data_IF_333790364739
#
_entry.id   IF_333790364739
#
_cell.length_a   1.000
_cell.length_b   1.000
_cell.length_c   1.000
_cell.angle_alpha   90.00
_cell.angle_beta   90.00
_cell.angle_gamma   90.00
#
_symmetry.space_group_name_H-M   'P 1'
#
loop_
_entity.id
_entity.type
_entity.pdbx_description
1 polymer ?
#
# COMPACT_ATOMS: atom_id res chain seq x y z
N UNK A 1 3.43 18.77 -0.58
CA UNK A 1 3.10 17.55 -0.21
C UNK A 1 3.76 16.69 -0.38
N UNK A 2 4.57 16.18 -1.41
CA UNK A 2 5.85 15.15 -1.00
C UNK A 2 6.50 15.42 0.26
N UNK A 3 7.07 16.41 0.26
CA UNK A 3 8.45 16.83 1.48
C UNK A 3 7.38 16.92 2.52
N UNK A 4 6.06 17.65 2.60
CA UNK A 4 5.14 17.63 3.87
C UNK A 4 5.11 16.06 4.59
N UNK A 5 4.76 15.32 3.78
CA UNK A 5 4.91 13.37 3.89
C UNK A 5 6.16 12.81 4.18
N UNK A 6 7.27 13.26 3.75
CA UNK A 6 8.62 12.92 3.56
C UNK A 6 8.37 11.36 2.90
N UNK A 7 7.62 11.71 1.94
CA UNK A 7 7.48 9.86 1.12
C UNK A 7 8.05 9.54 0.06
N UNK A 8 9.04 8.64 0.12
CA UNK A 8 10.08 8.55 -0.76
C UNK A 8 10.58 9.35 -1.29
N UNK A 9 11.49 8.53 -2.22
CA UNK A 9 12.49 9.27 -3.18
C UNK A 9 11.63 9.63 -4.43
N UNK A 10 11.23 11.40 -4.33
CA UNK A 10 10.51 11.48 -5.46
C UNK A 10 11.28 12.00 -6.67
N UNK A 11 11.32 11.78 -7.47
CA UNK A 11 11.49 12.91 -9.07
C UNK A 11 10.62 13.25 -9.47
N UNK A 12 10.26 14.70 -8.99
CA UNK A 12 8.97 15.50 -9.70
C UNK A 12 9.70 16.87 -10.38
N UNK A 13 9.41 16.88 -11.66
CA UNK A 13 9.24 17.90 -12.14
C UNK A 13 8.28 18.63 -13.31
N UNK A 14 8.42 19.40 -14.00
CA UNK A 14 7.26 19.86 -14.84
C UNK A 14 6.93 18.96 -15.96
N UNK A 15 7.49 18.33 -16.12
CA UNK A 15 7.70 17.05 -17.44
C UNK A 15 6.96 15.56 -16.74
N UNK A 16 7.12 15.72 -15.98
CA UNK A 16 6.59 14.35 -15.57
C UNK A 16 5.80 14.66 -13.85
N UNK A 17 4.99 15.68 -13.77
CA UNK A 17 3.73 16.05 -12.47
C UNK A 17 2.53 15.63 -12.31
N UNK A 18 2.45 15.11 -14.10
CA UNK A 18 1.12 13.81 -13.75
C UNK A 18 1.32 12.43 -13.66
N UNK A 19 2.25 12.03 -13.76
CA UNK A 19 2.90 10.55 -14.12
C UNK A 19 3.88 10.13 -13.66
N UNK A 20 4.76 11.22 -12.17
CA UNK A 20 5.51 11.00 -11.40
C UNK A 20 5.76 9.06 -10.42
N UNK A 21 4.17 8.95 -10.53
CA UNK A 21 4.64 7.96 -9.79
C UNK A 21 3.84 6.65 -10.25
N UNK A 22 3.92 6.77 -11.78
CA UNK A 22 3.70 5.65 -12.37
C UNK A 22 4.96 5.33 -13.77
N UNK A 23 5.54 6.65 -13.74
CA UNK A 23 6.81 6.57 -14.99
C UNK A 23 8.18 7.22 -13.97
N UNK A 24 9.43 6.72 -14.64
CA UNK A 24 10.46 7.60 -14.13
C UNK A 24 11.04 7.49 -12.99
N UNK A 25 11.78 7.75 -12.63
CA UNK A 25 12.85 7.58 -11.19
C UNK A 25 12.08 7.47 -9.70
N UNK A 26 10.99 7.94 -9.68
CA UNK A 26 10.29 8.02 -7.99
C UNK A 26 10.06 6.68 -7.18
N UNK A 27 10.80 6.65 -6.16
CA UNK A 27 11.07 5.02 -5.64
C UNK A 27 10.52 5.39 -4.67
N UNK A 28 10.02 4.08 -3.55
CA UNK A 28 10.02 3.99 -2.42
C UNK A 28 9.81 2.80 -1.92
N UNK A 29 10.53 2.53 -0.60
CA UNK A 29 10.76 1.02 -0.07
C UNK A 29 9.65 0.35 0.91
N UNK A 30 9.52 -1.07 0.79
CA UNK A 30 8.58 -1.34 1.87
C UNK A 30 8.33 -0.61 3.11
N UNK A 31 10.09 -0.48 3.26
CA UNK A 31 9.81 0.47 5.08
C UNK A 31 9.41 1.81 5.23
N UNK A 32 9.90 2.20 4.09
CA UNK A 32 8.94 4.06 4.24
C UNK A 32 7.40 3.88 3.92
N UNK A 33 6.88 2.82 3.16
CA UNK A 33 5.64 2.49 2.86
C UNK A 33 5.08 2.31 4.31
N UNK A 34 5.22 1.51 5.18
CA UNK A 34 5.00 0.74 6.70
C UNK A 34 5.09 2.08 7.35
N UNK A 35 6.28 3.07 7.19
CA UNK A 35 6.49 4.22 8.12
C UNK A 35 5.38 5.68 7.73
N UNK A 36 4.97 5.84 6.42
CA UNK A 36 3.88 6.15 6.27
C UNK A 36 2.51 6.35 6.44
N UNK A 37 2.43 4.97 6.52
CA UNK A 37 0.85 3.98 7.07
C UNK A 37 1.02 4.11 8.95
N UNK A 38 1.90 3.73 9.70
CA UNK A 38 1.81 3.88 10.98
C UNK A 38 1.49 5.53 11.23
N UNK A 39 2.37 6.50 10.83
CA UNK A 39 1.81 8.12 10.99
C UNK A 39 0.49 8.13 10.49
N UNK A 40 -0.21 7.89 9.05
CA UNK A 40 -1.66 8.02 8.92
C UNK A 40 -1.93 7.29 10.07
N UNK A 41 -2.14 6.30 10.04
CA UNK A 41 -3.07 5.42 11.61
C UNK A 41 -3.44 6.37 12.61
N UNK A 42 -2.14 6.61 12.99
CA UNK A 42 -1.78 7.57 14.44
C UNK A 42 -2.09 8.94 14.36
N UNK A 43 -2.87 9.31 12.95
CA UNK A 43 -3.04 10.78 12.89
C UNK A 43 -1.64 11.83 13.23
N UNK A 44 -0.65 11.55 12.69
CA UNK A 44 0.59 11.85 13.21
C UNK A 44 0.72 13.21 11.73
N UNK A 45 0.01 13.37 10.58
CA UNK A 45 0.51 13.99 9.67
C UNK A 45 0.32 16.01 9.96
N UNK A 46 1.23 16.40 9.87
CA UNK A 46 0.24 18.11 9.79
C UNK A 46 -1.15 18.43 8.82
N UNK A 47 -1.90 17.70 8.69
CA UNK A 47 -2.79 18.16 8.06
C UNK A 47 -4.20 17.49 8.60
N UNK A 48 -5.35 17.90 8.54
CA UNK A 48 -6.39 17.89 9.31
C UNK A 48 -6.63 16.63 9.92
N UNK A 49 -7.22 16.39 10.94
CA UNK A 49 -7.58 15.27 11.69
C UNK A 49 -8.41 14.10 10.75
N UNK A 50 -9.40 14.76 10.20
CA UNK A 50 -10.53 14.44 9.95
C UNK A 50 -10.61 14.25 8.37
N UNK A 51 -9.73 14.66 7.39
CA UNK A 51 -8.91 14.00 6.52
C UNK A 51 -8.09 12.89 6.53
N UNK A 52 -7.82 12.93 7.61
CA UNK A 52 -6.78 11.35 7.79
C UNK A 52 -8.04 10.50 8.26
N UNK A 53 -8.71 10.71 8.83
CA UNK A 53 -9.98 9.54 9.40
C UNK A 53 -10.48 9.22 8.08
N UNK A 54 -11.35 9.85 7.04
CA UNK A 54 -11.35 9.93 6.13
C UNK A 54 -11.05 8.83 4.98
N UNK A 55 -9.35 9.13 4.89
CA UNK A 55 -8.72 8.08 4.32
C UNK A 55 -8.75 6.82 4.51
N UNK A 56 -8.85 6.85 6.34
CA UNK A 56 -8.79 5.27 6.71
C UNK A 56 -9.93 4.70 6.81
N UNK A 57 -10.88 5.57 6.67
CA UNK A 57 -12.24 4.81 6.48
C UNK A 57 -12.48 4.40 4.56
N UNK A 58 -11.83 5.29 3.69
CA UNK A 58 -11.46 4.98 2.27
C UNK A 58 -10.88 3.81 1.86
N UNK A 59 -9.53 3.35 2.83
CA UNK A 59 -9.33 2.76 2.73
C UNK A 59 -9.55 0.66 3.30
N UNK A 60 -10.81 1.48 4.32
CA UNK A 60 -11.51 0.00 4.56
C UNK A 60 -11.68 -1.06 3.18
N UNK A 61 -11.09 -2.18 3.48
CA UNK A 61 -10.75 -3.44 2.42
C UNK A 61 -11.62 -4.83 2.35
N UNK A 62 -11.48 -4.83 3.56
CA UNK A 62 -12.15 -6.29 4.08
C UNK A 62 -12.41 -6.29 5.28
N UNK A 63 -13.69 -7.07 5.75
CA UNK A 63 -14.36 -7.25 7.44
C UNK A 63 -14.45 -8.70 7.70
N UNK A 64 -13.48 -8.93 8.57
CA UNK A 64 -13.37 -9.86 8.82
C UNK A 64 -14.04 -10.77 10.41
N UNK A 65 -14.36 -11.64 11.23
CA UNK A 65 -14.82 -11.73 12.31
C UNK A 65 -14.12 -10.89 13.24
N UNK A 66 -13.25 -10.83 13.25
CA UNK A 66 -11.74 -10.81 14.29
C UNK A 66 -11.24 -9.84 13.72
N UNK A 67 -11.03 -9.60 12.82
CA UNK A 67 -10.01 -8.60 12.13
C UNK A 67 -10.59 -7.69 10.69
N UNK A 68 -9.99 -6.43 10.79
CA UNK A 68 -10.36 -5.55 9.87
C UNK A 68 -9.19 -5.18 8.70
N UNK A 69 -9.17 -5.24 7.65
CA UNK A 69 -7.98 -5.30 6.69
C UNK A 69 -8.66 -3.49 6.14
N UNK A 70 -7.43 -2.98 6.13
CA UNK A 70 -7.39 -1.94 5.75
C UNK A 70 -6.06 -1.32 4.36
N UNK A 71 -6.34 -1.41 3.34
CA UNK A 71 -5.00 -0.88 2.61
C UNK A 71 -5.96 -0.62 1.01
N UNK A 72 -4.49 -0.04 0.13
CA UNK A 72 -4.66 0.43 -0.89
C UNK A 72 -3.89 -0.49 -2.20
N UNK A 73 -4.00 -0.40 -3.19
CA UNK A 73 -3.59 -1.25 -4.05
C UNK A 73 -3.09 -0.38 -4.97
N UNK A 74 -1.88 -0.47 -6.10
CA UNK A 74 -0.88 0.24 -6.90
C UNK A 74 -0.72 -0.66 -7.92
N UNK A 75 -0.34 -0.17 -9.05
CA UNK A 75 -0.02 -0.58 -10.53
C UNK A 75 0.75 0.56 -11.29
N UNK A 76 2.20 0.27 -11.63
CA UNK A 76 2.64 0.63 -12.59
C UNK A 76 3.58 0.17 -13.67
N UNK A 77 3.94 -0.12 -14.69
CA UNK A 77 4.69 -0.14 -15.76
C UNK A 77 5.85 0.48 -16.00
N UNK A 78 6.96 0.01 -15.47
CA UNK A 78 8.15 0.49 -15.70
C UNK A 78 9.41 -0.35 -16.54
N UNK A 79 9.98 0.43 -17.69
CA UNK A 79 11.00 0.27 -18.39
C UNK A 79 10.38 -1.75 -18.64
N UNK A 80 9.42 -1.67 -19.15
CA UNK A 80 8.59 -3.36 -19.24
C UNK A 80 8.40 -4.46 -18.22
N UNK A 81 8.34 -3.82 -16.77
CA UNK A 81 8.10 -4.69 -15.62
C UNK A 81 6.87 -3.80 -15.60
N UNK A 82 6.09 -5.00 -15.24
CA UNK A 82 5.08 -4.48 -14.13
C UNK A 82 5.27 -4.80 -12.90
N UNK A 83 4.51 -3.72 -12.10
CA UNK A 83 5.31 -3.38 -10.68
C UNK A 83 3.97 -3.10 -10.06
N UNK A 84 3.53 -3.97 -9.37
CA UNK A 84 1.92 -4.30 -8.55
C UNK A 84 2.32 -3.81 -6.59
N UNK A 85 1.53 -2.99 -5.81
CA UNK A 85 1.61 -3.20 -4.70
C UNK A 85 -0.07 -3.20 -3.94
N UNK A 86 0.28 -3.88 -2.59
CA UNK A 86 -0.67 -3.73 -2.08
C UNK A 86 -0.04 -3.28 -0.69
N UNK A 87 -0.96 -2.19 0.35
CA UNK A 87 0.08 -1.73 1.17
C UNK A 87 -1.37 -0.99 2.17
N UNK A 88 -0.66 -1.51 3.44
CA UNK A 88 -2.14 -1.58 4.65
C UNK A 88 -1.70 -1.78 5.78
N UNK A 89 -3.06 -2.30 6.91
CA UNK A 89 -2.57 -2.46 7.84
C UNK A 89 -3.80 -3.57 8.12
N UNK A 90 -3.88 -4.35 9.29
CA UNK A 90 -4.57 -4.98 9.51
C UNK A 90 -5.11 -4.95 11.38
N UNK A 91 -6.06 -4.33 11.78
CA UNK A 91 -6.50 -4.04 12.71
C UNK A 91 -7.43 -5.13 13.60
N UNK A 92 -6.86 -5.94 14.36
CA UNK A 92 -7.12 -6.56 15.09
C UNK A 92 -7.94 -6.33 16.93
N UNK A 93 -8.27 -7.12 17.22
CA UNK A 93 -8.76 -7.08 19.13
C UNK A 93 -7.45 -6.69 19.95
N UNK A 94 -6.30 -6.56 19.53
CA UNK A 94 -5.64 -6.71 20.35
C UNK A 94 -4.29 -5.75 19.83
N UNK A 95 -4.07 -5.54 18.65
CA UNK A 95 -2.75 -5.06 18.42
C UNK A 95 -3.41 -5.01 16.65
N UNK A 96 -2.13 -3.81 16.05
CA UNK A 96 -2.38 -3.82 14.08
C UNK A 96 -1.04 -4.05 14.07
N UNK A 97 -1.22 -4.32 12.58
CA UNK A 97 -0.24 -5.22 11.88
C UNK A 97 -0.09 -4.48 10.55
N UNK A 98 0.69 -3.97 10.22
CA UNK A 98 1.21 -3.13 9.08
C UNK A 98 2.12 -4.57 8.00
N UNK A 99 1.45 -3.93 6.31
CA UNK A 99 2.24 -5.02 5.63
C UNK A 99 2.30 -3.88 4.21
N UNK A 100 3.06 -4.16 3.54
CA UNK A 100 3.40 -3.67 2.12
C UNK A 100 3.97 -5.08 0.90
N UNK A 101 3.22 -5.28 0.54
CA UNK A 101 3.40 -5.94 -0.37
C UNK A 101 4.19 -5.46 -2.23
N UNK A 102 4.83 -6.08 -2.55
CA UNK A 102 5.18 -5.37 -3.61
C UNK A 102 5.40 -6.97 -4.64
N UNK A 103 4.82 -7.00 -5.80
CA UNK A 103 5.38 -7.78 -6.85
C UNK A 103 5.35 -7.19 -8.22
N UNK A 104 6.65 -7.71 -8.75
CA UNK A 104 7.26 -7.39 -10.16
C UNK A 104 7.14 -8.48 -10.67
N UNK A 105 6.87 -8.45 -11.99
CA UNK A 105 6.63 -9.52 -13.54
C UNK A 105 7.42 -8.48 -14.74
N UNK A 106 7.73 -9.65 -15.42
CA UNK A 106 8.21 -9.38 -16.79
C UNK A 106 6.70 -9.06 -17.78
N UNK A 107 6.75 -8.48 -18.90
CA UNK A 107 5.88 -8.00 -19.86
C UNK A 107 4.59 -9.33 -20.02
N UNK A 108 5.29 -10.59 -20.03
CA UNK A 108 4.74 -12.00 -20.34
C UNK A 108 3.88 -12.42 -19.69
N UNK A 109 3.50 -11.89 -18.54
CA UNK A 109 2.64 -12.00 -17.36
C UNK A 109 1.37 -12.03 -17.80
N UNK A 110 0.37 -13.05 -17.50
CA UNK A 110 -1.30 -13.01 -17.45
C UNK A 110 -1.86 -11.46 -16.60
N UNK A 111 -1.68 -10.21 -17.37
CA UNK A 111 -2.20 -9.21 -16.38
C UNK A 111 -3.66 -9.34 -15.55
N UNK A 112 -4.50 -10.72 -15.73
CA UNK A 112 -5.73 -10.65 -15.41
C UNK A 112 -5.33 -11.51 -13.61
N UNK A 113 -4.69 -12.47 -13.55
CA UNK A 113 -4.10 -13.27 -12.28
C UNK A 113 -2.97 -12.01 -11.78
N UNK A 114 -1.84 -11.37 -12.65
CA UNK A 114 -1.31 -10.51 -11.90
C UNK A 114 -1.43 -9.71 -10.63
N UNK A 115 -2.59 -8.81 -10.78
CA UNK A 115 -3.11 -7.66 -10.25
C UNK A 115 -3.53 -7.94 -8.92
N UNK A 116 -4.19 -9.69 -8.79
CA UNK A 116 -4.46 -10.45 -7.55
C UNK A 116 -3.52 -11.13 -6.80
N UNK A 117 -2.55 -11.15 -7.16
CA UNK A 117 -1.21 -11.89 -6.77
C UNK A 117 -0.64 -11.44 -5.49
N UNK A 118 -1.04 -9.67 -5.51
CA UNK A 118 -0.53 -9.01 -4.63
C UNK A 118 -1.53 -9.01 -3.06
N UNK A 119 -2.75 -9.28 -3.45
CA UNK A 119 -3.70 -9.08 -2.23
C UNK A 119 -3.59 -10.62 -1.52
N UNK A 120 -3.63 -11.77 -2.73
CA UNK A 120 -3.58 -13.15 -2.12
C UNK A 120 -2.49 -13.96 -1.42
N UNK A 121 -1.38 -13.14 -2.05
CA UNK A 121 0.00 -13.29 -0.99
C UNK A 121 0.14 -12.64 0.26
N UNK A 122 -0.41 -11.46 0.16
CA UNK A 122 -0.47 -10.62 1.54
C UNK A 122 -1.62 -11.41 2.78
N UNK A 123 -2.75 -12.19 2.23
CA UNK A 123 -3.43 -12.44 3.13
C UNK A 123 -3.31 -13.77 3.50
N UNK A 124 -2.48 -14.47 2.41
CA UNK A 124 -1.83 -15.92 3.40
C UNK A 124 -0.67 -15.86 3.52
N UNK A 125 0.12 -14.33 3.77
CA UNK A 125 1.46 -14.50 4.81
C UNK A 125 0.22 -13.74 6.39
N UNK A 126 -0.59 -13.47 6.14
CA UNK A 126 -1.44 -12.88 7.27
C UNK A 126 -2.29 -14.22 7.95
N UNK A 127 -2.26 -15.60 6.97
CA UNK A 127 -2.88 -16.58 7.56
C UNK A 127 -1.78 -17.08 8.55
N UNK A 128 -0.98 -17.51 7.92
CA UNK A 128 0.46 -18.46 8.57
C UNK A 128 1.14 -17.98 9.78
N UNK A 129 1.08 -16.20 9.47
CA UNK A 129 1.42 -15.53 10.90
C UNK A 129 0.08 -15.79 11.69
N UNK A 130 -0.74 -16.01 11.99
CA UNK A 130 -2.21 -16.16 12.67
C UNK A 130 -2.95 -14.75 12.82
N UNK A 131 -2.68 -13.77 12.40
CA UNK A 131 -3.14 -12.73 12.31
C UNK A 131 -4.71 -12.50 11.77
N UNK A 132 -4.78 -13.45 10.67
CA UNK A 132 -6.36 -13.32 10.28
C UNK A 132 -6.71 -14.63 10.24
N UNK A 133 -7.76 -15.17 10.51
CA UNK A 133 -8.00 -16.45 10.39
C UNK A 133 -8.39 -16.76 8.68
N UNK A 134 -8.07 -18.43 8.27
CA UNK A 134 -8.31 -18.99 7.98
C UNK A 134 -10.02 -19.11 7.11
N UNK A 135 -10.38 -18.84 6.03
CA UNK A 135 -11.60 -19.00 5.90
C UNK A 135 -11.88 -20.38 5.77
#
# INVERSE_FOLDING_TARGET
YTTLFNYGNLDINAQNIDKFWLEGNSTITQYQQIYFLKKLYNLEFPISVESMKQVKQIMQYEVGENYIISGKTGWAVRQKENVTWFVGYVETKNNVYYFATNVASNETTDLKTFGQIRIELTKEVLRELNIITKD
#
